data_IF_991609927203
#
_entry.id   IF_991609927203
#
_cell.length_a   1.000
_cell.length_b   1.000
_cell.length_c   1.000
_cell.angle_alpha   90.00
_cell.angle_beta   90.00
_cell.angle_gamma   90.00
#
_symmetry.space_group_name_H-M   'P 1'
#
loop_
_entity.id
_entity.type
_entity.pdbx_description
1 polymer ?
#
# COMPACT_ATOMS: atom_id res chain seq x y z
N UNK A 1 15.14 5.04 -42.77
CA UNK A 1 15.53 3.79 -42.20
C UNK A 1 16.24 4.19 -41.08
N UNK A 2 17.85 4.93 -40.77
CA UNK A 2 18.26 4.86 -39.52
C UNK A 2 17.59 6.09 -38.63
N UNK A 3 16.44 6.34 -38.97
CA UNK A 3 15.43 7.31 -37.80
C UNK A 3 14.44 6.73 -37.50
N UNK A 4 14.07 5.44 -37.71
CA UNK A 4 13.08 4.35 -37.03
C UNK A 4 14.19 3.61 -35.88
N UNK A 5 15.21 3.33 -36.09
CA UNK A 5 16.23 2.62 -34.96
C UNK A 5 16.44 2.98 -34.22
N UNK A 6 16.57 4.21 -34.09
CA UNK A 6 16.61 5.01 -32.90
C UNK A 6 15.27 5.37 -32.21
N UNK A 7 13.80 5.35 -32.69
CA UNK A 7 12.40 4.94 -31.97
C UNK A 7 12.65 3.98 -31.08
N UNK A 8 13.17 2.92 -31.57
CA UNK A 8 12.78 1.65 -31.22
C UNK A 8 14.13 1.55 -29.95
N UNK A 9 15.13 1.76 -30.41
CA UNK A 9 15.92 1.76 -28.97
C UNK A 9 15.91 2.69 -27.93
N UNK A 10 14.85 3.74 -28.22
CA UNK A 10 14.04 4.45 -27.14
C UNK A 10 13.14 3.82 -26.79
N UNK A 11 12.37 3.09 -26.95
CA UNK A 11 11.34 2.58 -26.81
C UNK A 11 11.70 1.42 -26.03
N UNK A 12 12.68 0.29 -26.30
CA UNK A 12 13.63 -0.77 -25.28
C UNK A 12 14.00 -0.39 -24.13
N UNK A 13 14.45 1.13 -24.05
CA UNK A 13 14.83 0.95 -22.71
C UNK A 13 13.90 1.67 -21.74
N UNK A 14 13.02 2.28 -22.35
CA UNK A 14 11.77 3.03 -20.97
C UNK A 14 10.74 1.47 -20.39
N UNK A 15 11.00 0.39 -21.12
CA UNK A 15 10.44 -0.68 -20.48
C UNK A 15 11.24 -1.90 -19.39
N UNK A 16 12.53 -1.09 -18.41
CA UNK A 16 12.87 -1.70 -17.52
C UNK A 16 12.90 -0.70 -16.08
N UNK A 17 12.14 0.29 -16.32
CA UNK A 17 11.77 0.88 -14.92
C UNK A 17 10.47 0.02 -14.19
N UNK A 18 11.40 -0.15 -13.21
CA UNK A 18 10.85 -0.60 -11.39
C UNK A 18 8.96 -0.60 -11.02
N UNK A 19 8.44 -1.97 -10.78
CA UNK A 19 7.71 -1.70 -10.00
C UNK A 19 7.39 -0.01 -8.97
N UNK A 20 6.53 0.70 -9.24
CA UNK A 20 6.18 1.96 -8.65
C UNK A 20 7.54 2.51 -8.54
N UNK A 21 8.73 2.76 -8.58
CA UNK A 21 9.99 3.50 -8.34
C UNK A 21 10.43 3.04 -7.50
N UNK A 22 10.75 1.57 -7.18
CA UNK A 22 11.02 0.65 -6.10
C UNK A 22 12.45 -0.11 -7.26
N UNK A 23 13.66 0.19 -7.19
CA UNK A 23 15.09 -0.05 -7.99
C UNK A 23 14.80 -1.72 -7.63
N UNK A 24 15.05 -2.79 -8.59
CA UNK A 24 15.07 -4.37 -8.41
C UNK A 24 15.89 -4.89 -7.09
N UNK A 25 16.71 -4.07 -7.11
CA UNK A 25 18.21 -4.64 -5.79
C UNK A 25 17.75 -3.46 -4.79
N UNK A 26 16.58 -2.48 -4.74
CA UNK A 26 16.58 -2.03 -3.20
C UNK A 26 15.33 -2.36 -2.87
N UNK A 27 15.39 -3.61 -1.69
CA UNK A 27 14.54 -3.91 -0.58
C UNK A 27 14.70 -2.22 0.07
N UNK A 28 13.49 -1.62 0.36
CA UNK A 28 13.51 0.19 0.62
C UNK A 28 14.30 -0.17 2.45
N UNK A 29 15.16 0.91 2.15
CA UNK A 29 15.93 0.88 3.12
C UNK A 29 14.95 2.60 4.03
N UNK A 30 13.92 1.88 4.48
CA UNK A 30 12.80 2.78 4.62
C UNK A 30 12.40 1.51 6.23
N UNK A 31 13.44 1.13 7.29
CA UNK A 31 13.11 0.58 8.37
C UNK A 31 13.30 1.16 9.80
N UNK A 32 13.75 2.75 9.31
CA UNK A 32 13.83 3.12 10.67
C UNK A 32 12.16 4.03 10.56
N UNK A 33 11.80 3.59 12.46
CA UNK A 33 10.80 3.84 12.93
C UNK A 33 9.23 3.85 11.91
N UNK A 34 8.53 2.95 12.34
CA UNK A 34 7.39 3.26 12.65
C UNK A 34 6.56 3.79 13.52
N UNK A 35 5.97 5.22 13.35
CA UNK A 35 5.37 5.95 14.23
C UNK A 35 3.89 5.51 14.39
N UNK A 36 3.14 4.28 14.97
CA UNK A 36 1.68 4.10 14.81
C UNK A 36 1.28 2.66 15.24
N UNK A 37 2.43 1.72 14.74
CA UNK A 37 2.75 0.44 15.45
C UNK A 37 3.11 0.77 16.72
N UNK A 38 2.18 0.98 17.75
CA UNK A 38 1.95 0.66 18.89
C UNK A 38 2.32 -0.46 19.22
N UNK A 39 3.50 -0.76 18.90
CA UNK A 39 4.24 -2.36 19.53
C UNK A 39 3.69 -1.92 20.79
N UNK A 40 3.16 -2.81 21.12
CA UNK A 40 2.83 -3.51 23.02
C UNK A 40 4.54 -2.97 23.68
N UNK A 41 4.52 -1.50 24.15
CA UNK A 41 5.88 -1.52 24.67
C UNK A 41 6.54 -2.85 26.16
N UNK A 42 4.45 -3.19 26.53
CA UNK A 42 5.13 -3.79 27.41
C UNK A 42 6.36 -5.21 27.43
N UNK A 43 6.39 -5.88 26.38
CA UNK A 43 7.20 -6.86 26.57
C UNK A 43 8.32 -7.22 25.33
N UNK A 44 8.77 -5.79 24.91
CA UNK A 44 10.09 -5.82 24.21
C UNK A 44 11.37 -5.84 25.21
N UNK A 45 12.60 -6.62 24.70
CA UNK A 45 13.61 -6.73 25.27
C UNK A 45 14.74 -5.52 25.64
N UNK A 46 14.99 -5.17 26.59
CA UNK A 46 15.02 -3.41 26.74
C UNK A 46 16.56 -3.18 26.54
N UNK A 47 17.57 -4.71 26.42
CA UNK A 47 18.85 -4.35 26.04
C UNK A 47 19.63 -5.84 25.21
N UNK A 48 20.25 -5.90 24.82
CA UNK A 48 21.03 -7.20 24.25
C UNK A 48 21.82 -7.55 25.51
N UNK A 49 21.91 -7.68 26.50
CA UNK A 49 22.51 -8.22 27.66
C UNK A 49 21.37 -8.97 28.25
N UNK A 50 20.07 -8.92 27.49
CA UNK A 50 18.58 -9.57 28.43
C UNK A 50 18.39 -10.88 27.87
N UNK A 51 18.99 -10.88 26.69
CA UNK A 51 18.76 -12.08 25.69
C UNK A 51 20.01 -13.29 26.25
N UNK A 52 19.14 -14.51 26.55
CA UNK A 52 19.36 -15.93 26.87
C UNK A 52 20.06 -16.55 25.34
N UNK A 53 21.11 -16.69 25.48
CA UNK A 53 21.84 -17.95 24.94
C UNK A 53 20.70 -19.15 24.76
N UNK A 54 20.30 -19.58 23.90
CA UNK A 54 19.61 -21.23 24.42
C UNK A 54 17.82 -20.47 24.22
N UNK A 55 17.72 -19.76 24.81
CA UNK A 55 16.01 -19.57 24.95
C UNK A 55 15.64 -18.95 23.74
N UNK A 56 14.19 -19.23 23.80
CA UNK A 56 13.11 -18.85 22.59
C UNK A 56 12.23 -18.13 22.72
N UNK A 57 12.13 -17.50 21.56
CA UNK A 57 11.24 -16.35 21.29
C UNK A 57 10.36 -15.93 20.75
N UNK A 58 9.47 -15.25 20.63
CA UNK A 58 8.61 -14.41 19.57
C UNK A 58 8.70 -13.56 18.97
N UNK A 59 8.90 -13.59 17.88
CA UNK A 59 8.65 -11.90 16.52
C UNK A 59 7.61 -11.36 17.26
N UNK A 60 8.18 -10.23 17.85
CA UNK A 60 6.59 -8.80 18.24
C UNK A 60 6.40 -7.91 17.12
N UNK A 61 7.33 -8.30 15.97
CA UNK A 61 7.13 -7.18 15.29
C UNK A 61 6.37 -7.77 14.11
N UNK A 62 5.05 -6.88 13.25
CA UNK A 62 4.31 -7.49 11.97
C UNK A 62 5.12 -8.40 11.14
N UNK A 63 6.22 -7.86 10.80
CA UNK A 63 7.07 -8.57 9.92
C UNK A 63 8.51 -8.26 10.47
N UNK A 64 9.54 -9.44 10.76
CA UNK A 64 11.08 -8.80 10.91
C UNK A 64 11.92 -9.99 9.57
N UNK A 65 12.40 -8.62 9.43
CA UNK A 65 14.12 -9.37 8.27
C UNK A 65 15.04 -10.11 8.78
N UNK A 66 14.76 -11.20 8.34
CA UNK A 66 16.32 -12.25 8.40
C UNK A 66 17.34 -12.38 7.89
N UNK A 67 18.70 -12.34 8.08
CA UNK A 67 19.74 -12.03 7.18
C UNK A 67 21.17 -12.98 7.38
N UNK A 68 21.43 -13.10 6.46
CA UNK A 68 23.01 -14.02 6.65
C UNK A 68 23.97 -13.36 7.27
N UNK A 69 24.12 -12.06 7.42
CA UNK A 69 25.02 -11.03 8.33
C UNK A 69 24.57 -10.27 9.21
N UNK A 70 25.20 -10.10 10.28
CA UNK A 70 24.50 -9.13 11.46
C UNK A 70 24.51 -8.03 10.77
N UNK A 71 25.01 -7.42 9.91
CA UNK A 71 24.88 -5.87 9.31
C UNK A 71 23.90 -5.72 8.45
N UNK A 72 23.74 -4.58 8.39
CA UNK A 72 22.64 -3.99 7.19
C UNK A 72 23.31 -3.82 5.87
N UNK A 73 22.65 -4.63 4.78
CA UNK A 73 22.90 -4.83 3.63
C UNK A 73 22.02 -5.77 2.95
N UNK A 74 22.25 -5.81 1.94
CA UNK A 74 21.64 -6.78 0.68
C UNK A 74 22.10 -8.13 0.89
N UNK A 75 21.58 -8.89 1.78
CA UNK A 75 21.41 -9.68 3.07
C UNK A 75 20.69 -10.34 3.45
N UNK A 76 19.43 -10.10 2.77
CA UNK A 76 18.26 -10.62 3.63
C UNK A 76 17.40 -11.81 2.93
N UNK A 77 17.63 -12.75 3.84
CA UNK A 77 17.49 -14.40 3.13
C UNK A 77 15.87 -14.35 3.50
N UNK A 78 15.17 -13.30 4.08
CA UNK A 78 13.69 -13.64 4.25
C UNK A 78 13.10 -12.69 5.45
N UNK A 79 11.35 -13.19 5.72
CA UNK A 79 11.06 -12.58 6.82
C UNK A 79 10.34 -13.33 7.49
N UNK A 80 10.20 -13.54 9.02
CA UNK A 80 9.92 -13.95 9.75
C UNK A 80 8.16 -12.81 9.75
N UNK A 81 7.04 -13.43 10.79
CA UNK A 81 6.04 -12.85 10.95
C UNK A 81 6.26 -12.57 12.58
N UNK A 82 5.16 -11.76 13.03
CA UNK A 82 4.56 -11.84 14.67
C UNK A 82 4.21 -12.91 14.58
N UNK A 83 5.14 -13.34 16.08
CA UNK A 83 5.09 -15.03 16.85
C UNK A 83 5.50 -16.15 15.63
N UNK A 84 6.31 -15.48 15.08
CA UNK A 84 6.81 -16.67 14.68
C UNK A 84 8.26 -17.09 16.23
N UNK A 85 8.52 -18.04 16.00
CA UNK A 85 9.83 -18.85 16.87
C UNK A 85 10.99 -19.18 16.25
N UNK A 86 11.62 -18.09 16.96
CA UNK A 86 13.17 -17.98 16.85
C UNK A 86 14.01 -18.89 18.64
N UNK A 87 15.44 -19.16 18.48
CA UNK A 87 16.04 -19.52 19.03
C UNK A 87 17.46 -18.91 19.22
N UNK A 88 17.87 -18.56 19.83
CA UNK A 88 19.02 -17.77 20.14
C UNK A 88 20.15 -18.34 19.94
N UNK A 89 21.19 -18.69 19.61
CA UNK A 89 22.07 -19.55 18.96
C UNK A 89 23.48 -18.41 19.85
N UNK A 90 23.45 -16.77 19.54
CA UNK A 90 24.31 -15.92 19.87
C UNK A 90 24.06 -14.89 19.83
N UNK A 91 24.50 -14.40 20.90
CA UNK A 91 23.76 -12.74 21.23
C UNK A 91 25.27 -11.77 22.15
N UNK A 92 26.78 -12.60 21.93
CA UNK A 92 27.96 -11.99 22.33
C UNK A 92 27.81 -10.40 21.35
N UNK A 93 29.05 -9.66 22.40
CA UNK A 93 29.32 -8.74 21.69
C UNK A 93 30.37 -8.79 20.35
N UNK A 94 30.41 -10.05 19.71
CA UNK A 94 30.95 -9.82 18.56
C UNK A 94 30.10 -9.62 17.55
N UNK A 95 28.88 -10.14 17.84
CA UNK A 95 27.88 -9.61 17.40
C UNK A 95 27.76 -8.03 16.74
N UNK A 96 27.37 -7.48 15.58
CA UNK A 96 26.95 -5.84 15.55
C UNK A 96 26.13 -5.54 15.97
N UNK A 97 26.22 -4.40 17.02
CA UNK A 97 24.69 -3.55 16.96
C UNK A 97 23.82 -4.75 17.77
N UNK A 98 22.40 -3.82 17.12
CA UNK A 98 21.38 -4.73 17.66
C UNK A 98 20.91 -6.03 17.30
N UNK A 99 22.07 -6.45 16.60
CA UNK A 99 21.70 -7.83 15.89
C UNK A 99 22.18 -9.33 16.79
N UNK A 100 21.59 -10.26 17.05
CA UNK A 100 21.58 -12.05 17.19
C UNK A 100 21.59 -13.00 16.63
N UNK A 101 22.07 -14.08 16.74
CA UNK A 101 22.26 -15.22 15.93
C UNK A 101 21.38 -16.02 16.38
N UNK A 102 20.17 -16.39 15.59
CA UNK A 102 19.45 -17.66 15.99
C UNK A 102 19.11 -18.57 14.65
N UNK A 103 18.42 -19.31 15.20
CA UNK A 103 17.48 -20.73 14.46
C UNK A 103 16.18 -19.90 14.66
N UNK A 104 15.74 -20.44 13.52
CA UNK A 104 14.26 -20.37 13.08
C UNK A 104 13.49 -21.83 13.38
N UNK A 105 12.66 -21.68 14.59
CA UNK A 105 12.08 -23.07 15.11
C UNK A 105 11.01 -23.18 14.56
N UNK A 106 9.97 -21.78 14.20
CA UNK A 106 9.01 -22.18 13.88
C UNK A 106 8.26 -21.10 12.68
N UNK A 107 8.31 -21.24 11.30
CA UNK A 107 7.46 -19.91 10.77
C UNK A 107 6.93 -20.63 9.74
N UNK A 108 5.88 -20.04 8.94
CA UNK A 108 5.29 -19.79 7.47
C UNK A 108 6.17 -19.44 6.76
N UNK A 109 6.69 -18.85 7.12
CA UNK A 109 7.43 -17.99 5.68
C UNK A 109 8.74 -18.45 4.99
N UNK A 110 8.55 -19.23 3.55
CA UNK A 110 9.47 -19.70 2.84
C UNK A 110 10.98 -18.38 2.94
N UNK A 111 11.95 -19.52 3.74
CA UNK A 111 13.27 -17.96 3.59
C UNK A 111 14.34 -19.21 3.24
N UNK A 112 15.25 -18.47 2.22
CA UNK A 112 16.32 -18.62 1.46
C UNK A 112 17.38 -19.63 2.65
N UNK A 113 17.78 -20.77 1.98
CA UNK A 113 18.76 -21.84 2.27
C UNK A 113 20.21 -21.17 2.95
N UNK A 114 20.02 -20.48 4.17
CA UNK A 114 21.59 -20.55 4.86
C UNK A 114 22.26 -20.83 6.18
N UNK A 115 23.41 -21.26 5.98
CA UNK A 115 24.37 -21.68 7.94
C UNK A 115 23.81 -20.52 8.59
N UNK A 116 23.28 -19.71 8.76
CA UNK A 116 23.03 -18.84 9.80
C UNK A 116 21.87 -17.48 9.33
N UNK A 117 21.58 -17.72 10.33
CA UNK A 117 20.36 -16.36 10.25
C UNK A 117 20.85 -15.41 11.48
N UNK A 118 20.45 -14.04 11.00
CA UNK A 118 20.64 -12.91 12.06
C UNK A 118 19.70 -11.83 12.04
N UNK A 119 18.53 -11.00 12.74
CA UNK A 119 17.76 -10.25 13.32
C UNK A 119 18.29 -9.54 14.33
N UNK A 120 17.18 -8.45 14.87
CA UNK A 120 17.32 -7.40 15.38
C UNK A 120 16.26 -8.71 16.78
N UNK A 121 16.90 -8.12 17.98
CA UNK A 121 16.80 -8.65 19.20
C UNK A 121 15.65 -7.98 20.03
N UNK A 122 15.68 -6.15 19.55
CA UNK A 122 14.76 -5.42 19.89
C UNK A 122 13.24 -6.20 19.08
N UNK A 123 12.77 -6.57 18.34
CA UNK A 123 11.89 -7.37 17.83
C UNK A 123 11.69 -8.63 18.41
N UNK A 124 12.17 -9.07 19.67
CA UNK A 124 11.66 -10.65 20.50
C UNK A 124 10.96 -9.96 21.47
N UNK A 125 10.19 -11.11 21.88
CA UNK A 125 9.45 -10.48 23.14
C UNK A 125 9.43 -12.35 23.51
N UNK A 126 9.57 -12.57 24.98
CA UNK A 126 9.76 -13.60 26.08
C UNK A 126 8.25 -14.60 25.77
N UNK A 127 7.24 -13.97 25.40
CA UNK A 127 6.06 -13.99 25.36
C UNK A 127 5.80 -14.40 24.29
N UNK A 128 4.09 -14.78 23.59
CA UNK A 128 3.55 -14.46 22.93
C UNK A 128 2.74 -13.11 22.49
N UNK A 129 2.81 -12.65 20.75
CA UNK A 129 2.32 -11.06 21.62
C UNK A 129 0.91 -11.24 20.99
N UNK A 130 0.20 -10.85 21.92
CA UNK A 130 -1.48 -10.89 21.55
C UNK A 130 -2.16 -9.99 20.93
N UNK A 131 -2.23 -10.34 19.82
CA UNK A 131 -2.89 -9.33 18.66
C UNK A 131 -4.10 -8.48 19.49
N UNK A 132 -3.91 -6.89 19.53
CA UNK A 132 -5.55 -6.55 20.13
C UNK A 132 -6.27 -6.71 18.78
N UNK A 133 -7.88 -6.76 19.73
CA UNK A 133 -8.88 -7.90 18.67
C UNK A 133 -9.08 -6.37 17.53
N UNK A 134 -8.66 -5.48 17.94
CA UNK A 134 -9.31 -4.69 16.28
C UNK A 134 -8.37 -4.78 15.46
N UNK A 135 -7.02 -5.20 15.60
CA UNK A 135 -6.66 -5.96 14.40
C UNK A 135 -6.86 -6.90 13.41
N UNK A 136 -7.87 -7.44 13.78
CA UNK A 136 -8.91 -8.49 13.16
C UNK A 136 -10.20 -7.78 13.13
N UNK A 137 -10.76 -6.83 13.66
CA UNK A 137 -12.09 -6.27 12.85
C UNK A 137 -12.13 -6.08 11.50
N UNK A 138 -10.90 -5.64 10.58
CA UNK A 138 -11.17 -5.81 9.17
C UNK A 138 -9.89 -6.17 8.59
N UNK A 139 -10.99 -6.29 7.46
CA UNK A 139 -9.67 -6.91 6.26
C UNK A 139 -10.64 -6.21 4.63
N UNK A 140 -9.52 -6.64 3.72
CA UNK A 140 -9.81 -5.74 2.52
C UNK A 140 -9.15 -6.93 1.50
N UNK A 141 -10.14 -6.99 0.57
CA UNK A 141 -10.56 -7.84 -0.86
C UNK A 141 -10.32 -6.67 -2.15
N UNK A 142 -9.23 -6.98 -2.44
CA UNK A 142 -8.48 -6.02 -3.73
C UNK A 142 -8.98 -7.08 -4.90
N UNK A 143 -10.04 -7.57 -5.50
CA UNK A 143 -10.28 -7.99 -6.83
C UNK A 143 -9.88 -7.55 -8.46
N UNK A 144 -8.98 -7.67 -8.67
CA UNK A 144 -8.00 -7.85 -9.86
C UNK A 144 -8.77 -8.24 -10.64
N UNK A 145 -9.70 -8.84 -11.30
CA UNK A 145 -10.34 -9.48 -12.40
C UNK A 145 -11.63 -8.07 -12.45
N UNK A 146 -12.27 -7.76 -11.48
CA UNK A 146 -13.09 -6.69 -11.53
C UNK A 146 -12.81 -5.00 -11.13
N UNK A 147 -11.21 -4.81 -10.62
CA UNK A 147 -11.03 -3.34 -10.44
C UNK A 147 -11.86 -2.86 -9.58
N UNK A 148 -12.46 -4.10 -8.16
CA UNK A 148 -12.79 -3.41 -6.88
C UNK A 148 -11.87 -3.94 -5.91
N UNK A 149 -12.08 -2.79 -4.85
CA UNK A 149 -11.81 -3.08 -3.55
C UNK A 149 -13.09 -3.30 -2.58
N UNK A 150 -13.09 -3.82 -1.78
CA UNK A 150 -13.70 -4.31 -0.57
C UNK A 150 -13.39 -4.26 0.59
N UNK A 151 -14.00 -3.59 1.84
CA UNK A 151 -13.51 -3.64 2.96
C UNK A 151 -14.23 -4.22 3.88
N UNK A 152 -14.14 -5.55 4.91
CA UNK A 152 -15.14 -6.47 5.44
C UNK A 152 -14.68 -6.26 7.06
N UNK A 153 -15.63 -5.79 7.59
CA UNK A 153 -15.67 -5.92 9.30
C UNK A 153 -16.14 -7.55 9.34
N UNK A 154 -15.27 -8.15 10.08
CA UNK A 154 -15.70 -9.30 11.17
C UNK A 154 -15.91 -8.91 12.10
N UNK A 155 -17.82 -9.96 11.72
CA UNK A 155 -18.52 -10.11 13.75
C UNK A 155 -18.26 -11.60 13.81
N UNK A 156 -17.50 -11.51 14.53
CA UNK A 156 -17.17 -12.92 15.44
C UNK A 156 -17.90 -12.86 16.18
N UNK A 157 -19.58 -12.82 16.13
CA UNK A 157 -19.98 -12.90 17.52
C UNK A 157 -19.93 -14.44 18.95
N UNK A 158 -19.98 -15.72 17.45
CA UNK A 158 -19.98 -16.78 18.34
C UNK A 158 -19.25 -17.81 17.27
N UNK A 159 -18.12 -18.68 17.15
CA UNK A 159 -17.44 -19.50 16.09
C UNK A 159 -18.04 -19.61 14.69
N UNK A 160 -18.78 -18.87 14.31
CA UNK A 160 -19.47 -18.01 12.93
C UNK A 160 -18.84 -17.01 12.91
N UNK A 161 -17.95 -16.38 11.89
CA UNK A 161 -17.53 -14.78 11.46
C UNK A 161 -18.51 -14.79 10.65
N UNK A 162 -19.65 -14.08 10.47
CA UNK A 162 -20.43 -13.65 9.54
C UNK A 162 -19.44 -11.97 9.39
N UNK A 163 -18.81 -11.68 8.33
CA UNK A 163 -18.47 -10.67 7.75
C UNK A 163 -19.30 -9.87 6.99
N UNK A 164 -19.50 -8.74 7.62
CA UNK A 164 -20.22 -7.61 6.79
C UNK A 164 -19.68 -6.97 5.88
N UNK A 165 -19.50 -6.49 4.91
CA UNK A 165 -18.85 -5.47 3.71
C UNK A 165 -19.41 -4.26 4.45
N UNK A 166 -18.39 -3.35 4.92
CA UNK A 166 -18.80 -1.87 4.59
C UNK A 166 -18.16 -1.11 3.90
N UNK A 167 -17.30 -0.91 2.47
CA UNK A 167 -17.04 -0.33 1.75
C UNK A 167 -16.91 -1.29 0.50
N UNK A 168 -17.60 -0.84 -0.51
CA UNK A 168 -17.28 -1.21 -1.93
C UNK A 168 -16.17 0.32 -2.20
N UNK A 169 -15.29 0.27 -3.59
CA UNK A 169 -14.94 1.28 -4.42
C UNK A 169 -14.51 0.74 -5.67
N UNK A 170 -14.09 1.40 -6.71
CA UNK A 170 -13.47 1.55 -7.42
C UNK A 170 -11.83 1.29 -7.45
N UNK A 171 -11.27 0.52 -8.04
CA UNK A 171 -9.84 1.00 -8.42
C UNK A 171 -9.23 0.61 -9.70
N UNK A 172 -7.70 0.99 -9.61
CA UNK A 172 -7.58 0.15 -10.76
C UNK A 172 -5.98 -0.47 -10.79
N UNK A 173 -5.85 -1.75 -11.49
CA UNK A 173 -4.66 -2.92 -11.50
C UNK A 173 -3.50 -2.46 -12.28
N UNK A 174 -2.67 -2.76 -12.06
CA UNK A 174 -1.01 -2.87 -13.22
C UNK A 174 -1.67 -4.27 -14.25
N UNK A 175 -0.96 -3.65 -15.65
CA UNK A 175 -1.33 -3.62 -16.94
C UNK A 175 -0.82 -5.41 -16.43
N UNK A 176 -1.49 -6.46 -17.20
CA UNK A 176 -1.39 -7.84 -17.78
C UNK A 176 0.34 -8.05 -18.71
N UNK A 177 1.33 -7.17 -18.08
CA UNK A 177 3.02 -7.30 -18.72
C UNK A 177 3.64 -7.30 -17.52
N UNK A 178 4.65 -8.31 -18.15
CA UNK A 178 6.07 -8.42 -17.60
C UNK A 178 6.58 -7.09 -16.78
N UNK A 179 6.51 -7.22 -15.49
CA UNK A 179 7.15 -6.33 -14.30
C UNK A 179 6.34 -5.31 -14.10
N UNK A 180 5.05 -4.68 -14.66
CA UNK A 180 3.80 -4.25 -14.43
C UNK A 180 2.87 -4.95 -14.24
N UNK A 181 2.52 -5.95 -13.79
CA UNK A 181 1.39 -6.82 -13.47
C UNK A 181 1.19 -7.02 -11.82
N UNK A 182 -0.14 -6.65 -11.34
CA UNK A 182 -0.54 -6.65 -9.90
C UNK A 182 0.36 -8.20 -9.34
N UNK A 183 0.58 -7.91 -8.41
CA UNK A 183 0.53 -9.22 -7.55
C UNK A 183 -0.23 -9.99 -6.78
N UNK A 184 -0.93 -11.05 -7.27
CA UNK A 184 -1.90 -11.66 -6.35
C UNK A 184 -0.75 -12.30 -4.79
N UNK A 185 -2.19 -12.66 -3.75
CA UNK A 185 -1.76 -12.92 -2.11
C UNK A 185 -1.82 -12.08 -1.20
N UNK A 186 -1.93 -12.96 -0.09
CA UNK A 186 -1.97 -11.94 1.37
C UNK A 186 -1.11 -11.16 1.45
N UNK A 187 -1.14 -10.34 1.86
CA UNK A 187 -0.71 -8.96 2.67
C UNK A 187 -1.06 -8.46 4.09
N UNK A 188 -0.72 -7.83 4.71
CA UNK A 188 -0.75 -6.88 6.12
C UNK A 188 0.05 -5.43 5.34
N UNK A 189 -1.33 -4.22 5.79
CA UNK A 189 -0.88 -3.43 5.54
C UNK A 189 0.18 -3.04 6.86
N UNK A 190 1.17 -2.46 6.00
CA UNK A 190 2.76 -1.71 7.18
C UNK A 190 2.61 -0.84 7.74
N UNK A 191 2.00 0.49 7.00
CA UNK A 191 1.47 1.69 7.20
C UNK A 191 1.16 2.82 6.13
N UNK A 192 0.72 3.47 6.68
CA UNK A 192 0.31 4.62 5.57
C UNK A 192 1.32 5.85 5.62
N UNK A 193 1.81 6.47 4.28
CA UNK A 193 2.11 7.98 4.28
C UNK A 193 1.42 8.71 3.32
N UNK A 194 1.43 9.80 3.58
CA UNK A 194 0.78 11.06 3.01
C UNK A 194 1.46 11.95 2.42
N UNK A 195 0.81 11.93 0.83
CA UNK A 195 1.59 12.46 0.04
C UNK A 195 2.89 11.74 -0.48
N UNK A 196 3.07 10.42 -0.78
CA UNK A 196 4.10 9.91 -0.99
C UNK A 196 4.60 10.24 -2.36
N UNK A 197 6.18 10.29 -2.26
CA UNK A 197 7.10 10.39 -3.40
C UNK A 197 7.61 9.24 -3.54
N UNK A 198 8.40 8.25 -4.81
CA UNK A 198 9.25 7.49 -5.31
C UNK A 198 10.55 7.86 -5.06
N UNK A 199 11.26 7.42 -4.40
CA UNK A 199 12.73 7.27 -4.19
C UNK A 199 13.39 7.79 -5.45
N UNK A 200 12.81 7.91 -6.52
CA UNK A 200 13.94 7.91 -7.73
C UNK A 200 13.09 9.25 -8.10
N UNK A 201 12.56 9.86 -7.58
CA UNK A 201 12.38 11.57 -7.82
C UNK A 201 11.26 11.06 -9.30
N UNK A 202 11.05 10.55 -9.94
CA UNK A 202 10.59 10.75 -10.85
C UNK A 202 8.68 10.73 -10.92
N UNK A 203 7.97 10.48 -9.93
CA UNK A 203 7.15 11.31 -9.33
C UNK A 203 6.86 11.85 -8.08
N UNK A 204 7.37 13.35 -7.96
CA UNK A 204 7.23 14.05 -6.83
C UNK A 204 5.96 13.76 -5.90
N UNK A 205 5.79 14.24 -4.91
CA UNK A 205 4.88 14.13 -3.82
C UNK A 205 3.46 15.07 -4.06
N UNK A 206 2.60 14.49 -4.04
CA UNK A 206 1.23 15.47 -4.11
C UNK A 206 1.23 17.00 -3.48
N UNK A 207 1.99 16.82 -2.14
CA UNK A 207 1.90 18.15 -1.87
C UNK A 207 3.31 17.75 -0.42
N UNK A 208 4.31 18.88 -0.90
CA UNK A 208 5.81 19.33 -0.17
C UNK A 208 5.95 20.58 0.30
N UNK A 209 5.93 20.48 1.05
CA UNK A 209 6.16 22.37 1.54
C UNK A 209 7.63 22.74 0.50
N UNK A 210 8.65 22.74 0.15
CA UNK A 210 9.84 23.10 -0.52
C UNK A 210 9.30 22.96 -1.51
N UNK A 211 8.26 22.34 -2.29
CA UNK A 211 7.84 22.39 -4.12
C UNK A 211 6.67 23.56 -4.63
N UNK A 212 6.44 23.63 -5.37
CA UNK A 212 5.11 24.34 -5.79
C UNK A 212 4.11 24.12 -5.21
N UNK A 213 3.26 24.65 -5.07
CA UNK A 213 2.03 24.17 -5.01
C UNK A 213 1.30 23.20 -6.30
N UNK A 214 0.55 22.12 -5.92
CA UNK A 214 -0.09 21.09 -7.04
C UNK A 214 -1.25 22.40 -7.65
N UNK A 215 -1.15 21.86 -9.23
CA UNK A 215 -2.09 22.66 -10.08
C UNK A 215 -3.04 22.66 -9.25
N UNK A 216 -3.80 24.04 -9.57
CA UNK A 216 -5.66 24.16 -8.88
C UNK A 216 -6.42 23.39 -9.24
N UNK A 217 -7.48 22.89 -8.21
CA UNK A 217 -8.76 22.35 -8.60
C UNK A 217 -9.45 22.91 -9.93
N UNK A 218 -10.18 22.12 -10.59
CA UNK A 218 -10.63 21.77 -11.95
C UNK A 218 -9.54 22.23 -13.19
N UNK A 219 -8.92 21.67 -12.86
CA UNK A 219 -7.27 21.50 -14.16
C UNK A 219 -7.11 20.36 -14.88
N UNK A 220 -6.96 20.68 -15.97
CA UNK A 220 -6.70 18.99 -16.62
C UNK A 220 -6.00 18.67 -15.98
N UNK A 221 -5.61 16.88 -16.11
CA UNK A 221 -5.18 15.67 -16.01
C UNK A 221 -3.33 16.26 -16.37
N UNK A 222 -3.24 16.87 -17.58
CA UNK A 222 -3.00 17.63 -18.56
C UNK A 222 -1.94 18.53 -17.89
N UNK A 223 -2.14 18.96 -16.79
CA UNK A 223 -1.46 20.44 -15.98
C UNK A 223 -0.70 19.98 -15.06
N UNK A 224 -0.47 18.42 -14.31
CA UNK A 224 0.48 17.92 -13.51
C UNK A 224 1.37 17.44 -14.04
N UNK A 225 1.73 17.17 -15.23
CA UNK A 225 2.82 17.10 -15.72
C UNK A 225 4.15 18.14 -16.20
N UNK A 226 3.37 19.45 -16.08
CA UNK A 226 4.15 20.76 -16.58
C UNK A 226 5.03 20.85 -15.58
N UNK A 227 6.42 20.89 -15.99
CA UNK A 227 7.61 21.30 -15.16
C UNK A 227 7.76 22.42 -14.26
N UNK A 228 6.68 23.52 -14.48
CA UNK A 228 6.17 24.67 -13.34
C UNK A 228 5.80 23.78 -12.07
N UNK A 229 5.38 22.70 -11.93
CA UNK A 229 4.84 22.53 -10.92
C UNK A 229 5.84 21.28 -10.03
N UNK A 230 7.28 20.93 -10.34
CA UNK A 230 7.81 19.99 -10.51
C UNK A 230 8.86 20.80 -8.99
N UNK A 231 9.32 19.70 -8.53
CA UNK A 231 10.77 20.44 -7.46
C UNK A 231 11.56 20.91 -8.29
N UNK A 232 12.70 21.95 -7.36
CA UNK A 232 13.60 22.54 -8.37
C UNK A 232 15.05 21.91 -7.62
N UNK A 233 15.49 20.94 -8.68
CA UNK A 233 16.61 20.10 -7.86
C UNK A 233 18.23 20.87 -8.55
N UNK A 234 19.13 21.34 -8.10
CA UNK A 234 20.39 22.03 -8.68
C UNK A 234 19.85 23.21 -9.49
N UNK A 235 18.73 23.71 -9.73
CA UNK A 235 18.27 24.82 -10.54
C UNK A 235 17.35 24.18 -11.57
N UNK A 236 17.28 23.20 -11.75
CA UNK A 236 16.23 22.54 -12.71
C UNK A 236 15.02 22.22 -11.97
N UNK A 237 13.99 22.14 -13.03
CA UNK A 237 12.52 20.86 -12.79
C UNK A 237 12.73 19.32 -13.30
N UNK A 238 12.46 18.83 -11.77
CA UNK A 238 12.48 17.54 -11.94
C UNK A 238 11.43 16.80 -11.48
N UNK A 239 11.76 15.50 -12.64
CA UNK A 239 10.23 14.74 -12.09
C UNK A 239 9.13 14.57 -13.56
N UNK A 240 8.39 13.84 -13.88
CA UNK A 240 7.72 13.36 -14.74
C UNK A 240 6.23 13.34 -14.67
N UNK A 241 5.76 13.60 -12.98
CA UNK A 241 4.44 13.12 -12.52
C UNK A 241 4.32 13.84 -11.25
N UNK A 242 3.63 14.93 -11.33
CA UNK A 242 2.85 15.26 -9.55
C UNK A 242 2.13 14.45 -9.20
N UNK A 243 2.37 14.27 -7.89
CA UNK A 243 1.38 13.38 -6.96
C UNK A 243 0.72 12.49 -7.94
N UNK A 244 1.32 11.13 -8.28
CA UNK A 244 1.03 9.85 -8.62
C UNK A 244 0.51 8.99 -8.05
N UNK A 245 0.73 9.30 -6.73
CA UNK A 245 0.55 8.46 -5.48
C UNK A 245 -0.81 9.44 -4.73
N UNK A 246 -1.10 9.73 -5.23
CA UNK A 246 -2.22 11.08 -4.27
C UNK A 246 -2.57 11.23 -3.27
N UNK A 247 -3.15 11.51 -2.21
CA UNK A 247 -3.06 11.90 -0.67
C UNK A 247 -2.77 11.21 0.00
N UNK A 248 -2.75 9.41 -0.20
CA UNK A 248 -2.13 8.73 1.17
C UNK A 248 -1.52 7.65 -0.18
N UNK A 249 -0.75 6.73 0.50
CA UNK A 249 -0.40 5.26 0.08
C UNK A 249 -0.34 4.58 1.35
N UNK A 250 -1.02 3.39 0.94
CA UNK A 250 -0.74 1.92 2.08
C UNK A 250 0.09 1.31 1.76
N UNK A 251 1.60 0.87 2.45
CA UNK A 251 2.29 0.11 2.55
C UNK A 251 1.97 -1.38 2.52
N UNK A 252 2.06 -2.04 1.54
CA UNK A 252 1.66 -3.92 2.24
C UNK A 252 3.00 -4.63 1.88
N UNK A 253 2.63 -5.82 3.04
CA UNK A 253 3.79 -6.76 2.88
C UNK A 253 4.05 -8.04 3.58
N UNK A 254 4.25 -8.96 3.38
CA UNK A 254 5.76 -9.03 2.79
C UNK A 254 5.66 -9.21 1.49
N UNK A 255 6.71 -9.30 1.22
CA UNK A 255 7.12 -9.88 -0.62
C UNK A 255 5.91 -9.05 -1.37
N UNK A 256 5.20 -7.60 -1.28
CA UNK A 256 4.72 -6.47 -2.02
C UNK A 256 5.51 -6.37 -3.53
N UNK A 257 6.68 -6.47 -3.77
CA UNK A 257 7.52 -6.26 -4.45
C UNK A 257 7.39 -4.74 -4.84
N UNK A 258 7.30 -3.92 -3.62
CA UNK A 258 6.63 -2.53 -3.90
C UNK A 258 5.45 -1.92 -4.48
N UNK A 259 4.28 -3.04 -4.36
CA UNK A 259 3.53 -2.83 -5.17
C UNK A 259 2.21 -2.51 -3.83
N UNK A 260 2.22 -0.90 -3.24
CA UNK A 260 1.30 -0.13 -2.43
C UNK A 260 0.22 -0.55 -3.18
N UNK A 261 -1.09 0.06 -2.31
CA UNK A 261 -2.29 0.76 -2.46
C UNK A 261 -1.99 2.10 -2.30
N UNK A 262 -3.12 2.98 -3.22
CA UNK A 262 -2.22 4.54 -3.23
C UNK A 262 -4.16 5.30 -3.84
N UNK A 263 -3.65 6.81 -3.36
CA UNK A 263 -4.96 7.39 -4.18
C UNK A 263 -4.40 7.51 -5.67
N UNK A 264 -4.77 8.50 -6.24
CA UNK A 264 -4.55 9.04 -7.80
C UNK A 264 -4.70 10.44 -8.26
N UNK A 265 -3.59 10.69 -9.09
CA UNK A 265 -3.51 12.29 -9.11
C UNK A 265 -4.68 12.98 -9.24
N UNK A 266 -4.58 14.52 -8.98
CA UNK A 266 -6.04 15.49 -8.89
C UNK A 266 -6.20 15.84 -7.74
N UNK A 267 -7.19 16.37 -7.63
CA UNK A 267 -7.73 16.61 -6.48
C UNK A 267 -8.95 15.83 -6.41
N UNK A 268 -10.19 15.71 -5.05
CA UNK A 268 -10.91 14.74 -4.63
C UNK A 268 -11.89 14.41 -5.91
N UNK A 269 -12.89 15.21 -6.40
CA UNK A 269 -13.44 14.84 -7.92
C UNK A 269 -12.91 14.31 -9.30
N UNK A 270 -11.78 15.60 -9.54
CA UNK A 270 -10.73 14.92 -10.46
C UNK A 270 -10.32 14.09 -10.35
N UNK A 271 -9.69 13.35 -9.18
CA UNK A 271 -9.37 11.77 -8.97
C UNK A 271 -10.07 10.85 -9.55
N UNK A 272 -11.36 11.05 -8.93
CA UNK A 272 -12.41 10.11 -9.53
C UNK A 272 -12.49 9.92 -11.10
N UNK A 273 -12.54 10.87 -11.80
CA UNK A 273 -12.84 11.46 -13.33
C UNK A 273 -11.10 10.82 -13.83
N UNK A 274 -10.37 10.25 -13.21
CA UNK A 274 -8.89 9.93 -13.73
C UNK A 274 -9.32 8.13 -13.73
N UNK A 275 -9.71 8.16 -12.45
CA UNK A 275 -10.02 6.43 -12.20
C UNK A 275 -11.04 6.35 -13.66
N UNK A 276 -12.43 7.02 -13.48
CA UNK A 276 -13.36 6.37 -14.56
C UNK A 276 -12.52 6.61 -16.04
N UNK A 277 -11.47 7.68 -16.47
CA UNK A 277 -11.39 7.91 -17.63
C UNK A 277 -10.16 6.69 -18.44
N UNK A 278 -9.31 6.32 -17.13
CA UNK A 278 -8.62 5.26 -17.43
C UNK A 278 -9.05 3.62 -17.70
N UNK A 279 -10.08 3.95 -17.19
CA UNK A 279 -11.49 2.64 -17.83
C UNK A 279 -12.31 2.95 -19.05
N UNK A 280 -12.20 4.20 -19.64
CA UNK A 280 -13.31 4.39 -20.81
C UNK A 280 -12.64 4.55 -22.03
N UNK A 281 -11.19 5.16 -21.68
CA UNK A 281 -10.53 5.83 -22.90
C UNK A 281 -9.21 4.87 -22.92
N UNK A 282 -8.35 4.53 -24.01
CA UNK A 282 -7.04 4.14 -23.91
C UNK A 282 -6.44 5.78 -24.04
N UNK A 283 -6.21 5.76 -22.75
CA UNK A 283 -5.67 7.34 -22.62
C UNK A 283 -3.68 7.39 -22.19
N UNK A 284 -3.36 6.81 -23.64
CA UNK A 284 -2.31 7.37 -23.65
C UNK A 284 -1.82 8.97 -23.41
N UNK A 285 -1.49 8.89 -21.69
CA UNK A 285 -0.95 10.18 -21.19
C UNK A 285 0.51 9.78 -20.90
N UNK A 286 1.18 9.22 -21.38
CA UNK A 286 2.53 8.63 -21.49
C UNK A 286 3.24 7.57 -20.76
N UNK A 287 3.24 6.60 -21.73
CA UNK A 287 4.28 5.69 -21.23
C UNK A 287 3.15 4.61 -20.27
N UNK A 288 2.56 4.76 -19.30
CA UNK A 288 1.95 3.43 -18.73
C UNK A 288 0.87 4.41 -18.21
N UNK A 289 -0.29 4.10 -18.57
CA UNK A 289 -1.40 4.37 -18.17
C UNK A 289 -2.44 3.24 -17.18
N UNK A 290 -1.90 2.58 -16.61
CA UNK A 290 -2.53 1.62 -15.70
C UNK A 290 -0.73 1.46 -14.51
N UNK A 291 -1.13 1.51 -13.74
CA UNK A 291 -0.32 1.19 -12.44
C UNK A 291 1.26 0.24 -12.73
N UNK A 292 2.46 0.47 -12.52
CA UNK A 292 3.45 -0.53 -12.75
C UNK A 292 3.32 -1.38 -11.36
N UNK A 293 2.29 -2.08 -11.40
CA UNK A 293 2.09 -3.11 -10.44
C UNK A 293 0.86 -2.97 -9.06
N UNK A 294 1.28 -1.29 -8.40
CA UNK A 294 0.54 -1.27 -7.57
C UNK A 294 -1.24 -1.13 -7.68
N UNK A 295 -1.80 -0.80 -6.61
CA UNK A 295 -3.07 -0.80 -6.86
C UNK A 295 -3.75 0.11 -6.56
N UNK A 296 -4.46 1.42 -7.33
CA UNK A 296 -4.92 2.96 -7.71
C UNK A 296 -6.44 2.82 -7.35
N UNK A 297 -6.72 4.06 -6.45
CA UNK A 297 -8.36 4.74 -6.23
C UNK A 297 -8.28 5.77 -6.12
N UNK A 298 -9.58 5.96 -6.15
CA UNK A 298 -9.32 7.90 -5.87
C UNK A 298 -9.27 8.63 -5.03
N UNK A 299 -9.07 9.61 -4.92
CA UNK A 299 -8.28 10.63 -3.30
C UNK A 299 -9.37 10.67 -1.89
N UNK A 300 -10.67 10.24 -2.52
CA UNK A 300 -11.35 10.46 -1.15
C UNK A 300 -11.59 8.95 -0.83
N UNK A 301 -11.60 7.95 -1.19
CA UNK A 301 -11.38 6.45 -0.71
C UNK A 301 -10.30 5.91 -0.06
N UNK A 302 -8.92 6.39 -1.09
CA UNK A 302 -7.98 5.88 0.19
C UNK A 302 -7.74 6.88 1.24
N UNK A 303 -8.25 8.03 1.30
CA UNK A 303 -8.36 8.51 2.30
C UNK A 303 -9.24 8.19 3.50
N UNK A 304 -10.32 7.32 3.43
CA UNK A 304 -11.04 7.08 3.89
C UNK A 304 -10.71 5.69 4.30
N UNK A 305 -10.08 4.82 3.43
CA UNK A 305 -9.44 3.46 3.71
C UNK A 305 -8.14 3.88 4.73
N UNK A 306 -7.93 4.70 4.94
CA UNK A 306 -6.47 5.42 5.32
C UNK A 306 -7.49 5.29 7.10
N UNK A 307 -8.69 6.12 7.30
CA UNK A 307 -9.39 6.19 8.39
C UNK A 307 -9.73 5.13 9.02
N UNK A 308 -10.39 4.13 8.17
CA UNK A 308 -11.01 2.74 8.82
C UNK A 308 -9.43 1.70 9.22
N UNK A 309 -8.57 1.87 8.32
CA UNK A 309 -7.25 0.49 8.22
C UNK A 309 -6.75 0.45 9.21
N UNK A 310 -5.87 0.19 10.42
CA UNK A 310 -5.16 0.59 10.81
C UNK A 310 -4.14 -0.49 10.33
N UNK A 311 -2.73 -0.26 10.86
CA UNK A 311 -1.67 -1.17 10.50
C UNK A 311 -1.72 -2.40 10.91
N UNK A 312 -1.43 -4.06 9.85
CA UNK A 312 -1.80 -4.64 10.51
C UNK A 312 -2.91 -5.60 9.52
N UNK A 313 -3.66 -4.51 8.99
CA UNK A 313 -5.06 -4.86 8.45
C UNK A 313 -4.37 -5.90 7.28
N UNK A 314 -4.96 -6.79 7.14
CA UNK A 314 -5.32 -8.01 6.20
C UNK A 314 -5.82 -7.45 4.82
N UNK A 315 -4.79 -7.50 3.86
CA UNK A 315 -5.01 -7.02 2.24
C UNK A 315 -5.16 -8.29 1.28
N UNK A 316 -5.89 -9.09 0.83
CA UNK A 316 -6.40 -9.86 -0.09
C UNK A 316 -6.16 -9.74 -1.38
N UNK A 317 -5.03 -9.97 -2.32
CA UNK A 317 -5.30 -9.63 -3.64
C UNK A 317 -5.64 -10.80 -4.26
N UNK A 318 -6.68 -10.64 -5.45
CA UNK A 318 -6.94 -12.43 -5.84
C UNK A 318 -8.16 -11.58 -7.06
N UNK A 319 -7.54 -13.00 -7.94
CA UNK A 319 -8.18 -12.68 -9.32
C UNK A 319 -9.11 -13.77 -9.49
N UNK A 320 -10.30 -13.21 -9.07
CA UNK A 320 -11.57 -14.21 -9.16
C UNK A 320 -12.98 -13.72 -9.79
N UNK A 321 -13.80 -14.27 -10.30
CA UNK A 321 -15.22 -14.43 -10.41
C UNK A 321 -16.07 -13.94 -9.11
N UNK A 322 -17.13 -13.32 -9.63
CA UNK A 322 -17.68 -12.65 -8.06
C UNK A 322 -18.57 -13.29 -7.81
N UNK A 323 -19.20 -14.10 -6.98
CA UNK A 323 -20.74 -14.26 -6.92
C UNK A 323 -20.93 -13.74 -5.96
N UNK A 324 -22.49 -13.76 -5.06
CA UNK A 324 -22.94 -13.58 -3.93
C UNK A 324 -23.30 -14.73 -3.02
N UNK A 325 -23.21 -15.03 -1.88
CA UNK A 325 -23.14 -15.79 -1.00
C UNK A 325 -24.75 -15.75 -0.72
N UNK A 326 -25.43 -14.52 -0.79
CA UNK A 326 -27.01 -14.57 -0.72
C UNK A 326 -27.44 -13.24 -1.31
N UNK A 327 -28.14 -13.88 -2.85
CA UNK A 327 -28.38 -13.45 -3.62
C UNK A 327 -29.71 -12.78 -3.80
N UNK A 328 -30.35 -12.19 -2.58
CA UNK A 328 -31.50 -11.19 -1.88
C UNK A 328 -30.78 -10.04 -1.55
N UNK A 329 -29.67 -10.31 -0.68
CA UNK A 329 -29.08 -9.45 -0.09
C UNK A 329 -29.68 -8.80 1.21
N UNK A 330 -30.53 -9.32 1.84
CA UNK A 330 -31.00 -9.21 2.75
C UNK A 330 -30.53 -8.60 3.64
N UNK A 331 -29.41 -8.60 4.61
CA UNK A 331 -28.85 -7.89 5.28
C UNK A 331 -28.02 -6.22 4.93
N UNK A 332 -28.63 -6.00 3.17
CA UNK A 332 -27.99 -4.85 2.85
C UNK A 332 -28.82 -3.58 2.63
N UNK A 333 -29.13 -2.37 3.23
CA UNK A 333 -29.62 -1.79 2.21
C UNK A 333 -29.46 -0.80 1.54
N UNK A 334 -30.00 -0.63 -0.24
CA UNK A 334 -29.10 0.02 -0.92
C UNK A 334 -29.90 1.48 -1.03
N UNK A 335 -30.59 1.59 0.01
CA UNK A 335 -30.92 3.21 0.11
C UNK A 335 -30.72 3.72 1.47
N UNK A 336 -29.80 2.88 2.32
CA UNK A 336 -28.66 3.32 3.54
C UNK A 336 -27.95 4.20 2.84
N UNK A 337 -27.72 5.42 2.75
CA UNK A 337 -26.82 6.57 2.62
C UNK A 337 -26.22 6.60 3.99
N UNK A 338 -24.39 6.03 3.38
CA UNK A 338 -23.64 7.09 4.66
C UNK A 338 -22.60 7.31 4.46
N UNK A 339 -22.26 8.38 4.97
CA UNK A 339 -21.35 9.72 4.50
C UNK A 339 -20.54 10.01 5.36
N UNK A 340 -19.21 10.15 5.10
CA UNK A 340 -17.54 10.61 5.68
C UNK A 340 -17.15 11.92 6.05
N UNK A 341 -17.38 13.00 6.57
CA UNK A 341 -16.55 14.36 6.25
C UNK A 341 -15.33 14.30 6.37
N UNK A 342 -14.50 14.77 5.41
CA UNK A 342 -13.32 15.07 5.57
C UNK A 342 -12.77 16.41 5.05
N UNK A 343 -11.64 16.62 5.86
CA UNK A 343 -10.25 17.46 5.54
C UNK A 343 -8.87 17.16 5.81
N UNK A 344 -8.41 18.07 4.12
CA UNK A 344 -7.40 17.74 3.92
C UNK A 344 -6.25 19.06 4.16
N UNK A 345 -5.51 18.51 4.97
CA UNK A 345 -4.42 19.34 5.53
C UNK A 345 -2.92 19.06 4.83
N UNK A 346 -1.99 20.58 4.81
CA UNK A 346 -0.61 20.07 4.79
C UNK A 346 0.28 19.12 5.57
N UNK A 347 -0.50 18.91 6.77
CA UNK A 347 0.17 18.45 8.28
C UNK A 347 0.72 17.02 8.06
N UNK A 348 1.57 16.41 8.44
CA UNK A 348 2.05 15.23 7.98
C UNK A 348 2.46 14.75 6.55
N UNK A 349 2.66 16.03 5.84
CA UNK A 349 3.52 15.31 4.48
C UNK A 349 4.27 14.92 4.80
N UNK A 350 4.86 13.78 3.87
CA UNK A 350 6.00 12.71 3.79
C UNK A 350 5.94 11.86 4.92
N UNK A 351 5.11 11.81 6.36
CA UNK A 351 5.45 11.33 7.07
C UNK A 351 4.82 10.33 7.45
N UNK A 352 5.15 9.01 7.54
CA UNK A 352 4.65 7.48 8.02
C UNK A 352 3.35 8.08 9.15
N UNK A 353 2.41 7.58 9.23
CA UNK A 353 1.34 7.81 10.50
C UNK A 353 1.06 9.17 10.29
N UNK A 354 0.94 9.94 9.01
CA UNK A 354 0.68 11.65 8.75
C UNK A 354 -0.70 11.59 8.90
N UNK A 355 -0.98 12.78 9.66
CA UNK A 355 -2.36 13.33 10.07
C UNK A 355 -3.63 12.87 8.88
N UNK A 356 -4.63 11.73 9.66
CA UNK A 356 -5.79 11.25 8.31
C UNK A 356 -6.62 12.82 8.46
N UNK A 357 -7.11 12.70 7.41
CA UNK A 357 -8.81 13.58 6.66
C UNK A 357 -9.90 13.53 7.38
N UNK A 358 -9.66 12.50 8.28
CA UNK A 358 -11.48 12.70 9.08
C UNK A 358 -11.50 13.95 9.48
N UNK A 359 -12.28 14.42 9.71
CA UNK A 359 -12.79 15.98 10.14
C UNK A 359 -12.86 16.62 11.34
N UNK A 360 -13.45 15.32 12.14
CA UNK A 360 -13.86 15.35 13.58
C UNK A 360 -12.03 15.10 14.05
N UNK A 361 -11.29 14.20 14.17
CA UNK A 361 -9.68 14.09 14.15
C UNK A 361 -8.99 15.35 13.82
N UNK A 362 -8.71 16.10 12.89
CA UNK A 362 -8.61 17.59 12.07
C UNK A 362 -8.54 18.42 13.29
N UNK A 363 -10.25 18.67 13.21
CA UNK A 363 -10.59 19.83 14.05
C UNK A 363 -10.18 19.55 15.51
N UNK A 364 -10.14 18.23 16.22
CA UNK A 364 -9.61 18.33 17.27
C UNK A 364 -8.44 18.18 17.63
N UNK A 365 -7.66 18.69 16.31
CA UNK A 365 -5.83 19.04 16.68
C UNK A 365 -5.91 20.55 16.78
N UNK A 366 -6.86 21.27 16.67
CA UNK A 366 -6.81 22.39 16.66
C UNK A 366 -7.03 23.38 15.12
N UNK A 367 -7.07 22.58 14.26
CA UNK A 367 -6.52 23.22 12.50
C UNK A 367 -8.25 23.46 12.32
N UNK A 368 -8.43 24.65 11.17
CA UNK A 368 -9.00 24.95 11.20
C UNK A 368 -9.43 25.14 9.44
N UNK A 369 -10.76 24.93 9.12
CA UNK A 369 -11.08 24.92 7.41
C UNK A 369 -10.33 25.63 6.96
N UNK A 370 -9.81 27.00 7.36
CA UNK A 370 -8.48 28.35 6.58
C UNK A 370 -7.52 27.38 6.53
N UNK A 371 -6.85 26.48 7.03
CA UNK A 371 -5.82 25.82 7.12
C UNK A 371 -5.82 24.44 5.95
N UNK A 372 -6.92 24.26 6.14
CA UNK A 372 -7.22 23.36 5.04
C UNK A 372 -6.65 23.25 3.20
N UNK A 373 -6.19 22.61 2.78
CA UNK A 373 -5.98 22.22 1.34
C UNK A 373 -7.28 22.20 0.31
N UNK A 374 -8.31 21.23 0.95
CA UNK A 374 -9.76 21.26 0.36
C UNK A 374 -10.04 20.54 1.96
N UNK A 375 -11.84 19.86 1.47
CA UNK A 375 -12.65 19.48 2.16
C UNK A 375 -13.58 19.30 1.97
N UNK A 376 -14.47 17.83 2.31
CA UNK A 376 -15.77 17.89 1.62
C UNK A 376 -16.44 16.28 2.12
N UNK A 377 -17.50 15.72 1.76
CA UNK A 377 -17.98 14.61 2.08
C UNK A 377 -18.06 13.75 0.89
N UNK A 378 -17.67 12.19 1.71
CA UNK A 378 -17.62 11.17 0.49
C UNK A 378 -18.29 10.35 1.35
N UNK A 379 -19.20 9.28 -0.08
CA UNK A 379 -20.38 8.69 0.30
C UNK A 379 -19.56 7.58 0.29
N UNK A 380 -19.99 6.81 1.40
CA UNK A 380 -19.36 5.48 1.36
C UNK A 380 -20.46 4.26 0.95
N UNK A 381 -19.89 3.89 -0.22
CA UNK A 381 -20.66 2.48 -0.76
C UNK A 381 -20.57 1.44 -0.09
N UNK A 382 -22.00 0.83 0.47
CA UNK A 382 -21.51 -0.15 1.24
C UNK A 382 -23.01 -1.76 0.68
N UNK A 383 -23.09 -1.58 -0.63
CA UNK A 383 -23.60 -2.39 -0.98
C UNK A 383 -23.10 -3.47 -2.19
N UNK A 384 -23.19 -4.72 -1.77
CA UNK A 384 -21.85 -5.27 -2.79
C UNK A 384 -22.83 -5.18 -4.26
N UNK A 385 -21.74 -4.54 -5.41
CA UNK A 385 -22.45 -5.23 -6.70
C UNK A 385 -21.43 -5.50 -7.21
N UNK A 386 -22.19 -7.31 -7.71
CA UNK A 386 -21.57 -8.12 -8.41
C UNK A 386 -21.04 -7.76 -10.21
N UNK A 387 -19.81 -7.65 -10.49
CA UNK A 387 -19.54 -7.26 -11.99
C UNK A 387 -19.48 -9.25 -12.31
N UNK A 388 -20.22 -8.85 -13.39
CA UNK A 388 -19.97 -10.26 -14.52
C UNK A 388 -19.21 -9.75 -15.18
N UNK A 389 -18.38 -11.14 -15.34
CA UNK A 389 -17.30 -11.99 -16.16
C UNK A 389 -17.45 -12.20 -17.55
N UNK A 390 -17.04 -11.54 -18.22
CA UNK A 390 -17.41 -11.99 -19.68
C UNK A 390 -15.86 -11.98 -20.69
N UNK A 391 -15.97 -13.59 -20.96
CA UNK A 391 -15.22 -13.39 -22.21
C UNK A 391 -15.03 -12.88 -23.11
N UNK A 392 -14.17 -11.48 -23.91
CA UNK A 392 -14.06 -11.09 -25.03
C UNK A 392 -12.97 -10.79 -25.19
N UNK A 393 -12.33 -10.55 -26.76
CA UNK A 393 -10.93 -10.41 -26.98
C UNK A 393 -10.52 -9.57 -26.40
N UNK A 394 -8.93 -9.46 -26.29
CA UNK A 394 -8.11 -8.44 -26.14
C UNK A 394 -8.40 -6.86 -26.29
N UNK A 395 -9.00 -6.41 -27.16
CA UNK A 395 -9.39 -5.15 -27.47
C UNK A 395 -10.02 -4.47 -25.68
N UNK A 396 -11.62 -5.69 -26.22
CA UNK A 396 -12.51 -5.01 -25.17
C UNK A 396 -12.28 -5.84 -23.39
N UNK A 397 -11.27 -6.58 -23.31
CA UNK A 397 -10.81 -6.67 -21.84
C UNK A 397 -9.62 -5.56 -21.27
N UNK A 398 -9.64 -4.04 -22.20
CA UNK A 398 -9.09 -3.07 -21.61
C UNK A 398 -9.76 -1.67 -21.26
N UNK A 399 -11.17 -2.18 -21.88
CA UNK A 399 -12.39 -1.17 -21.74
C UNK A 399 -13.65 -1.42 -21.25
N UNK A 400 -13.91 -0.69 -19.59
CA UNK A 400 -15.01 -1.12 -18.50
C UNK A 400 -15.02 -2.06 -17.91
N UNK A 401 -15.89 -2.12 -17.40
CA UNK A 401 -16.04 -3.79 -16.08
C UNK A 401 -16.73 -4.79 -16.40
N UNK A 402 -15.76 -5.29 -16.78
CA UNK A 402 -15.86 -7.02 -17.43
C UNK A 402 -15.91 -7.75 -16.43
N UNK A 403 -14.57 -8.18 -15.86
CA UNK A 403 -14.30 -9.33 -14.61
C UNK A 403 -13.21 -9.73 -15.25
N UNK A 404 -12.81 -9.79 -16.12
CA UNK A 404 -11.28 -10.19 -16.83
C UNK A 404 -10.50 -9.37 -17.15
N UNK A 405 -10.20 -8.43 -16.37
CA UNK A 405 -8.85 -7.65 -16.88
C UNK A 405 -7.69 -8.03 -17.58
N UNK A 406 -7.43 -8.78 -16.80
CA UNK A 406 -5.98 -9.73 -17.38
C UNK A 406 -6.51 -11.15 -18.66
N UNK A 407 -7.58 -11.30 -18.99
CA UNK A 407 -8.56 -12.26 -20.15
C UNK A 407 -8.05 -13.29 -20.04
N UNK A 408 -8.07 -14.03 -18.58
CA UNK A 408 -7.68 -15.50 -17.92
C UNK A 408 -8.83 -16.44 -18.37
N UNK A 409 -8.71 -17.55 -19.03
CA UNK A 409 -9.63 -18.19 -19.51
C UNK A 409 -10.10 -19.08 -18.35
#
# INVERSE_FOLDING_TARGET
MKQVQKLVSMLALILMLASCGADKNASPKYLELIPGAQVVKENQIPSKADIVVGQTYYVSALTLRVRSQDSMGDNTLGVLNRNDIVKVLDASEEIQGDYIKVEVVSTRNALQASEQFYLSYKYLSTEEVKEPEYLHKFYVVQNIATEVIRVYERTCLTKVCKNKMILEAEMVAGEDMDGVRTWLGSFNLLHWKKFYQDNAGHYPSWYHPDYPMPPQDGKNALTWFKKKYMPEVNGDRKGDMRGAFGWYAGFVGPNSNAQWTHGTIGWGESSIDMIKRTKKILANFFAAPRSHGCSRTDNMTISYLREILPPGTKFMKVYAIEKLMDEELASYNKEEEKTWDWILTKNGSQKIGGQTSDREKVMASGITEEDALTWGTYKIDTYPDVIEFKEKGEWSRKIGRKGNVYGVD
#
